data_IF_296350302367
#
_entry.id   IF_296350302367
#
_cell.length_a   1.000
_cell.length_b   1.000
_cell.length_c   1.000
_cell.angle_alpha   90.00
_cell.angle_beta   90.00
_cell.angle_gamma   90.00
#
_symmetry.space_group_name_H-M   'P 1'
#
loop_
_entity.id
_entity.type
_entity.pdbx_description
1 polymer ?
#
# COMPACT_ATOMS: atom_id res chain seq x y z
N UNK A 1 -15.93 28.25 8.77
CA UNK A 1 -17.13 27.42 9.30
C UNK A 1 -17.36 26.35 9.39
N UNK A 2 -18.16 25.53 10.11
CA UNK A 2 -18.11 24.02 10.69
C UNK A 2 -19.50 23.66 9.47
N UNK A 3 -18.24 22.48 8.92
CA UNK A 3 -19.04 21.13 8.08
C UNK A 3 -19.14 19.93 8.50
N UNK A 4 -19.86 18.95 7.91
CA UNK A 4 -19.95 17.42 8.03
C UNK A 4 -18.42 17.09 8.07
N UNK A 5 -17.30 16.39 8.90
CA UNK A 5 -16.42 15.57 8.54
C UNK A 5 -16.84 14.74 7.46
N UNK A 6 -17.54 13.86 6.88
CA UNK A 6 -17.56 13.27 6.10
C UNK A 6 -17.09 13.86 4.74
N UNK A 7 -17.94 15.45 4.60
CA UNK A 7 -18.13 15.86 3.40
C UNK A 7 -16.62 16.30 3.43
N UNK A 8 -16.29 17.09 4.15
CA UNK A 8 -14.88 17.74 3.84
C UNK A 8 -13.66 16.55 3.84
N UNK A 9 -13.89 15.34 4.16
CA UNK A 9 -13.15 13.82 3.89
C UNK A 9 -13.08 14.05 2.30
N UNK A 10 -14.80 13.84 1.54
CA UNK A 10 -14.81 13.61 0.36
C UNK A 10 -14.08 14.76 -0.63
N UNK A 11 -13.91 16.07 -0.38
CA UNK A 11 -13.38 17.04 -1.23
C UNK A 11 -11.37 16.61 -0.67
N UNK A 12 -11.40 16.59 0.29
CA UNK A 12 -9.63 15.77 0.74
C UNK A 12 -9.44 14.72 -0.34
N UNK A 13 -10.34 13.81 -0.41
CA UNK A 13 -9.69 12.47 -1.23
C UNK A 13 -9.95 13.13 -2.71
N UNK A 14 -11.08 13.87 -3.05
CA UNK A 14 -10.83 14.72 -4.69
C UNK A 14 -9.62 15.23 -4.58
N UNK A 15 -9.33 16.27 -3.93
CA UNK A 15 -7.98 17.00 -4.10
C UNK A 15 -6.50 16.25 -3.74
N UNK A 16 -6.55 15.24 -3.31
CA UNK A 16 -5.81 13.95 -3.67
C UNK A 16 -5.39 13.40 -5.05
N UNK A 17 -6.74 13.17 -6.07
CA UNK A 17 -7.16 12.76 -6.84
C UNK A 17 -7.32 11.56 -6.86
N UNK A 18 -8.06 11.15 -5.76
CA UNK A 18 -8.61 9.84 -5.40
C UNK A 18 -9.54 9.32 -6.56
N UNK A 19 -9.67 8.58 -7.36
CA UNK A 19 -10.85 8.22 -8.54
C UNK A 19 -11.69 7.49 -8.19
N UNK A 20 -11.33 6.25 -7.24
CA UNK A 20 -12.53 5.24 -6.77
C UNK A 20 -12.25 4.89 -5.24
N UNK A 21 -13.26 4.70 -4.39
CA UNK A 21 -13.47 4.22 -3.76
C UNK A 21 -14.20 2.42 -3.49
N UNK A 22 -13.62 1.50 -3.16
CA UNK A 22 -14.09 0.09 -3.53
C UNK A 22 -14.92 -0.77 -2.09
N UNK A 23 -15.72 -0.54 -1.72
CA UNK A 23 -16.31 -1.20 -0.83
C UNK A 23 -18.10 -1.98 -0.61
N UNK A 24 -18.42 -2.04 0.22
CA UNK A 24 -19.73 -2.52 0.43
C UNK A 24 -20.23 -1.56 2.05
N UNK A 25 -21.48 -1.40 1.62
CA UNK A 25 -22.07 -0.54 2.46
C UNK A 25 -22.65 -1.07 3.93
N UNK A 26 -22.50 -0.46 4.77
CA UNK A 26 -22.72 -0.61 6.05
C UNK A 26 -23.48 0.49 6.95
N UNK A 27 -23.68 0.35 7.85
CA UNK A 27 -24.97 1.60 8.80
C UNK A 27 -23.85 2.51 9.37
N UNK A 28 -22.40 1.94 9.63
CA UNK A 28 -21.75 2.93 10.42
C UNK A 28 -21.16 3.69 9.35
N UNK A 29 -20.99 3.40 7.83
CA UNK A 29 -20.60 4.14 6.85
C UNK A 29 -21.77 5.51 6.02
N UNK A 30 -22.70 5.32 6.58
CA UNK A 30 -23.92 5.52 5.83
C UNK A 30 -23.23 7.20 5.17
N UNK A 31 -23.20 8.06 6.24
CA UNK A 31 -23.03 9.81 6.46
C UNK A 31 -21.72 9.57 5.41
N UNK A 32 -20.76 8.89 4.88
CA UNK A 32 -19.66 8.97 4.33
C UNK A 32 -20.09 8.44 2.86
N UNK A 33 -21.04 7.62 2.58
CA UNK A 33 -21.44 7.97 1.17
C UNK A 33 -22.58 8.40 1.02
N UNK A 34 -23.50 8.81 1.54
CA UNK A 34 -24.43 10.04 1.68
C UNK A 34 -23.37 11.59 0.89
N UNK A 35 -21.95 11.64 1.96
CA UNK A 35 -21.60 12.72 0.98
C UNK A 35 -20.61 12.14 -0.41
N UNK A 36 -20.25 10.86 0.02
CA UNK A 36 -19.99 10.26 -1.38
C UNK A 36 -20.88 10.08 -2.93
N UNK A 37 -22.18 10.26 -2.48
CA UNK A 37 -22.98 10.32 -3.67
C UNK A 37 -23.27 11.42 -4.18
N UNK A 38 -23.18 12.79 -3.47
CA UNK A 38 -23.00 14.35 -4.64
C UNK A 38 -21.54 14.36 -4.51
N UNK A 39 -20.65 13.98 -4.49
CA UNK A 39 -19.21 14.08 -5.60
C UNK A 39 -19.72 13.63 -6.83
N UNK A 40 -19.10 14.40 -7.43
CA UNK A 40 -18.72 14.41 -9.48
C UNK A 40 -17.38 13.62 -9.85
N UNK A 41 -16.16 13.88 -8.89
CA UNK A 41 -15.16 13.28 -9.15
C UNK A 41 -14.72 11.63 -8.19
N UNK A 42 -15.37 11.84 -7.10
CA UNK A 42 -14.99 10.43 -7.16
C UNK A 42 -16.15 9.16 -7.24
N UNK A 43 -15.47 7.91 -7.36
CA UNK A 43 -16.84 7.01 -7.87
C UNK A 43 -17.00 5.97 -6.22
N UNK A 44 -17.50 5.66 -6.39
CA UNK A 44 -17.72 4.33 -5.26
C UNK A 44 -17.98 3.03 -6.32
N UNK A 45 -18.05 2.07 -6.02
CA UNK A 45 -17.78 0.89 -6.56
C UNK A 45 -18.20 -0.15 -5.34
N UNK A 46 -19.23 -0.32 -5.62
CA UNK A 46 -19.89 -1.21 -4.50
C UNK A 46 -19.44 -2.60 -4.99
N UNK A 47 -19.01 -3.72 -4.06
CA UNK A 47 -19.13 -4.94 -4.11
C UNK A 47 -19.91 -5.52 -3.37
N UNK A 48 -19.77 -7.22 -3.43
CA UNK A 48 -20.85 -8.21 -2.66
C UNK A 48 -20.25 -8.62 -1.56
N UNK A 49 -18.77 -8.59 -1.35
CA UNK A 49 -17.77 -8.84 -0.50
C UNK A 49 -16.90 -8.55 -0.24
N UNK A 50 -16.31 -7.59 0.99
CA UNK A 50 -15.27 -6.54 1.28
C UNK A 50 -13.76 -7.32 0.97
N UNK A 51 -14.00 -8.41 0.79
CA UNK A 51 -12.14 -9.47 0.33
C UNK A 51 -11.88 -8.64 -1.08
N UNK A 52 -13.05 -8.78 -1.72
CA UNK A 52 -12.73 -8.22 -3.62
C UNK A 52 -12.91 -6.89 -3.46
N UNK A 53 -13.24 -6.22 -2.59
CA UNK A 53 -13.25 -4.86 -2.84
C UNK A 53 -11.71 -4.39 -2.59
N UNK A 54 -10.98 -5.15 -1.31
CA UNK A 54 -9.98 -4.85 -1.02
C UNK A 54 -8.43 -5.92 -2.15
N UNK A 55 -9.42 -6.74 -2.64
CA UNK A 55 -8.39 -7.00 -4.06
C UNK A 55 -8.27 -6.32 -4.99
N UNK A 56 -9.83 -5.57 -5.02
CA UNK A 56 -10.02 -4.55 -6.74
C UNK A 56 -8.83 -3.33 -5.82
N UNK A 57 -9.43 -2.75 -4.88
CA UNK A 57 -8.39 -1.54 -4.49
C UNK A 57 -6.35 -1.99 -4.69
N UNK A 58 -6.24 -2.91 -4.60
CA UNK A 58 -4.79 -3.51 -4.67
C UNK A 58 -4.20 -3.77 -6.01
N UNK A 59 -5.18 -4.04 -6.84
CA UNK A 59 -4.69 -4.25 -8.41
C UNK A 59 -4.66 -2.34 -8.92
N UNK A 60 -6.00 -1.90 -8.21
CA UNK A 60 -5.90 -0.95 -8.93
C UNK A 60 -4.19 0.22 -8.35
N UNK A 61 -4.17 0.05 -7.36
CA UNK A 61 -2.68 0.78 -6.50
C UNK A 61 -1.88 0.05 -7.37
N UNK A 62 -1.53 -1.23 -7.86
CA UNK A 62 -0.28 -1.21 -8.17
C UNK A 62 -0.15 -0.92 -10.00
N UNK A 63 -1.38 -0.75 -10.45
CA UNK A 63 -1.64 -0.13 -11.73
C UNK A 63 -1.14 1.57 -11.73
N UNK A 64 -2.44 2.17 -10.75
CA UNK A 64 -1.92 3.56 -10.47
C UNK A 64 -1.00 4.03 -9.63
N UNK A 65 -0.46 2.97 -9.07
CA UNK A 65 1.18 3.22 -8.08
C UNK A 65 0.30 4.55 -6.91
N UNK A 66 -0.57 4.45 -6.60
CA UNK A 66 -1.18 5.19 -5.68
C UNK A 66 -1.94 4.44 -4.85
N UNK A 67 -2.03 4.87 -3.45
CA UNK A 67 -2.85 3.76 -2.41
C UNK A 67 -4.59 3.70 -3.29
N UNK A 68 -5.03 2.37 -3.08
CA UNK A 68 -6.23 2.08 -3.43
C UNK A 68 -7.04 2.73 -1.93
N UNK A 69 -8.30 3.00 -2.27
CA UNK A 69 -9.17 3.19 -0.83
C UNK A 69 -10.79 2.24 -1.30
N UNK A 70 -10.54 1.73 0.43
CA UNK A 70 -11.11 0.69 0.68
C UNK A 70 -12.60 1.14 2.09
N UNK A 71 -13.48 0.97 1.66
CA UNK A 71 -14.88 1.56 2.70
C UNK A 71 -15.40 0.24 3.29
N UNK A 72 -15.05 0.06 4.49
CA UNK A 72 -16.09 -1.30 5.02
C UNK A 72 -16.81 -1.14 5.90
N UNK A 73 -17.74 -1.23 6.39
CA UNK A 73 -18.55 -1.75 7.77
C UNK A 73 -17.65 -2.38 9.18
N UNK A 74 -18.54 -2.23 10.00
CA UNK A 74 -17.65 -2.20 11.36
C UNK A 74 -18.13 -3.49 11.33
N UNK A 75 -16.72 -4.36 12.42
CA UNK A 75 -16.86 -6.05 12.45
C UNK A 75 -16.96 -7.12 11.30
N UNK A 76 -18.00 -7.45 10.63
CA UNK A 76 -17.88 -8.47 9.67
C UNK A 76 -17.53 -7.86 8.58
N UNK A 77 -17.41 -6.72 8.25
CA UNK A 77 -16.93 -5.80 7.14
C UNK A 77 -15.22 -5.77 7.23
N UNK A 78 -15.17 -5.24 8.14
CA UNK A 78 -13.36 -5.24 8.22
C UNK A 78 -12.88 -6.61 8.56
N UNK A 79 -13.25 -7.72 8.97
CA UNK A 79 -12.85 -9.16 9.02
C UNK A 79 -12.98 -9.47 7.38
N UNK A 80 -13.71 -9.09 6.96
CA UNK A 80 -13.79 -9.57 5.22
C UNK A 80 -12.54 -9.21 4.40
N UNK A 81 -12.09 -8.15 4.81
CA UNK A 81 -11.07 -6.99 4.06
C UNK A 81 -9.56 -7.76 4.72
N UNK A 82 -9.60 -8.39 5.99
CA UNK A 82 -8.29 -9.64 6.28
C UNK A 82 -7.11 -9.71 5.17
N UNK A 83 -8.24 -10.84 4.08
CA UNK A 83 -6.87 -11.37 3.25
C UNK A 83 -6.84 -10.17 1.92
N UNK A 84 -7.27 -9.44 1.54
CA UNK A 84 -7.11 -8.43 0.77
C UNK A 84 -5.66 -7.54 1.55
N UNK A 85 -6.35 -6.94 2.30
CA UNK A 85 -5.05 -6.29 3.22
C UNK A 85 -3.81 -6.77 3.65
N UNK A 86 -3.56 -8.05 3.79
CA UNK A 86 -2.95 -9.23 3.91
C UNK A 86 -1.96 -9.26 2.47
N UNK A 87 -2.61 -9.46 1.77
CA UNK A 87 -1.85 -9.56 0.40
C UNK A 87 -1.39 -8.38 -0.20
N UNK A 88 -2.11 -7.10 0.12
CA UNK A 88 -1.72 -5.78 -0.25
C UNK A 88 -0.20 -5.47 0.79
N UNK A 89 -0.07 -6.09 2.22
CA UNK A 89 0.74 -5.85 3.01
C UNK A 89 2.24 -6.35 2.65
N UNK A 90 1.76 -8.01 2.39
CA UNK A 90 3.05 -8.69 1.88
C UNK A 90 3.75 -8.31 0.91
N UNK A 91 2.91 -7.51 -0.64
CA UNK A 91 3.62 -7.36 -1.84
C UNK A 91 3.77 -5.60 -1.47
N UNK A 92 3.32 -5.02 -0.55
CA UNK A 92 4.04 -3.97 -0.59
C UNK A 92 3.03 -2.59 -0.90
N UNK A 93 2.14 -3.19 -1.08
CA UNK A 93 0.87 -2.11 -2.27
C UNK A 93 0.48 -1.07 -1.53
N UNK A 94 0.15 0.11 -1.31
CA UNK A 94 -0.33 1.29 -0.72
C UNK A 94 -2.00 1.22 -0.68
N UNK A 95 -2.47 0.92 0.24
CA UNK A 95 -3.79 1.15 0.48
C UNK A 95 -4.28 1.92 1.82
N UNK A 96 -5.19 2.55 1.54
CA UNK A 96 -6.23 2.86 2.76
C UNK A 96 -7.41 2.29 3.39
N UNK A 97 -7.85 1.82 4.27
CA UNK A 97 -8.94 0.99 4.70
C UNK A 97 -9.56 2.01 5.77
N UNK A 98 -10.76 2.49 4.99
CA UNK A 98 -11.60 3.57 6.06
C UNK A 98 -12.69 2.27 6.45
N UNK A 99 -12.19 1.87 8.07
CA UNK A 99 -13.53 1.37 8.36
C UNK A 99 -14.72 2.04 9.37
N UNK A 100 -15.76 1.89 9.06
CA UNK A 100 -16.88 2.88 9.98
C UNK A 100 -16.49 1.75 11.51
N UNK A 101 -16.95 2.01 12.86
CA UNK A 101 -17.11 2.00 13.74
C UNK A 101 -18.29 2.38 14.82
N UNK A 102 -18.56 1.72 15.55
CA UNK A 102 -19.85 1.95 16.24
C UNK A 102 -19.77 3.55 17.04
N UNK A 103 -20.70 3.91 17.13
CA UNK A 103 -20.56 5.66 17.75
C UNK A 103 -19.66 5.48 19.24
N UNK A 104 -19.25 6.55 19.09
CA UNK A 104 -17.90 6.62 20.32
C UNK A 104 -18.96 6.25 21.68
N UNK A 105 -19.92 6.36 22.00
CA UNK A 105 -20.29 6.96 22.84
C UNK A 105 -21.12 5.24 23.36
N UNK A 106 -20.63 4.22 22.61
CA UNK A 106 -21.17 2.93 22.58
C UNK A 106 -19.53 1.56 23.14
N UNK A 107 -18.68 2.86 22.82
CA UNK A 107 -17.84 1.59 23.40
C UNK A 107 -17.64 1.25 24.32
N UNK A 108 -17.02 0.33 24.95
CA UNK A 108 -17.14 -0.93 25.94
C UNK A 108 -18.74 -1.19 26.62
N UNK A 109 -19.62 -1.15 25.51
CA UNK A 109 -20.97 -1.98 25.79
C UNK A 109 -21.64 -3.00 24.98
N UNK A 110 -20.74 -3.09 24.27
CA UNK A 110 -20.86 -4.26 23.09
C UNK A 110 -21.98 -4.20 22.20
N UNK A 111 -22.48 -2.83 21.69
CA UNK A 111 -23.02 -2.74 20.48
C UNK A 111 -23.38 -4.03 19.70
N UNK A 112 -24.58 -4.21 18.72
CA UNK A 112 -24.34 -4.79 17.63
C UNK A 112 -23.23 -4.95 16.31
N UNK A 113 -22.56 -6.07 16.21
CA UNK A 113 -22.06 -6.23 15.18
C UNK A 113 -20.58 -5.77 16.09
N UNK A 114 -20.02 -5.17 17.16
CA UNK A 114 -18.81 -4.94 17.49
C UNK A 114 -17.75 -6.00 17.85
N UNK A 115 -16.54 -5.88 17.15
CA UNK A 115 -16.02 -7.01 17.19
C UNK A 115 -14.66 -7.12 19.15
N UNK A 116 -15.43 -6.58 20.91
CA UNK A 116 -14.55 -7.02 21.59
C UNK A 116 -14.93 -7.80 22.33
N UNK A 117 -16.07 -8.79 22.02
CA UNK A 117 -16.43 -9.41 23.65
C UNK A 117 -15.77 -10.00 24.62
N UNK A 118 -14.27 -9.93 24.12
CA UNK A 118 -13.89 -10.77 25.04
C UNK A 118 -12.09 -9.95 25.63
N UNK A 119 -12.52 -9.18 25.00
CA UNK A 119 -11.16 -7.90 25.51
C UNK A 119 -11.60 -6.68 25.54
N UNK A 120 -10.54 -6.01 25.44
CA UNK A 120 -9.97 -4.51 25.57
C UNK A 120 -10.03 -4.11 24.35
N UNK A 121 -9.66 -4.91 23.48
CA UNK A 121 -9.38 -4.58 22.00
C UNK A 121 -10.24 -4.63 21.07
N UNK A 122 -10.77 -3.33 20.24
CA UNK A 122 -11.40 -3.07 19.75
C UNK A 122 -11.31 -3.48 18.16
N UNK A 123 -12.09 -3.37 17.62
CA UNK A 123 -12.31 -3.84 15.72
C UNK A 123 -10.55 -3.57 14.83
N UNK A 124 -10.12 -2.61 15.41
CA UNK A 124 -9.11 -1.94 14.34
C UNK A 124 -7.72 -2.74 14.79
N UNK A 125 -7.97 -3.53 15.85
CA UNK A 125 -6.68 -4.02 16.35
C UNK A 125 -6.71 -5.75 15.61
N UNK A 126 -7.73 -5.85 14.60
CA UNK A 126 -7.95 -6.96 13.79
C UNK A 126 -6.87 -7.30 12.73
N UNK A 127 -6.94 -5.69 11.74
CA UNK A 127 -5.86 -5.41 11.21
C UNK A 127 -4.30 -5.29 11.35
N UNK A 128 -4.08 -4.80 12.75
CA UNK A 128 -3.12 -4.28 12.89
C UNK A 128 -1.56 -5.10 12.49
N UNK A 129 -1.55 -6.27 12.98
CA UNK A 129 -0.67 -7.09 12.70
C UNK A 129 -0.37 -6.76 10.70
N UNK A 130 -0.79 -6.73 10.56
CA UNK A 130 -1.13 -6.68 8.97
C UNK A 130 -1.01 -5.26 8.18
N UNK A 131 -0.72 -4.32 8.93
CA UNK A 131 -0.94 -2.83 8.43
C UNK A 131 0.33 -2.36 8.99
N UNK A 132 0.58 -1.25 7.93
CA UNK A 132 1.61 0.07 8.48
C UNK A 132 1.24 0.64 9.70
N UNK A 133 0.44 1.29 10.13
CA UNK A 133 -0.44 1.41 11.31
C UNK A 133 -1.81 1.15 11.11
N UNK A 134 -2.69 1.45 12.42
CA UNK A 134 -4.16 1.60 12.56
C UNK A 134 -4.09 2.71 13.31
N UNK A 135 -5.34 3.58 12.92
CA UNK A 135 -5.81 4.64 13.69
C UNK A 135 -7.52 4.17 14.55
N UNK A 136 -7.83 4.57 15.59
CA UNK A 136 -9.10 5.17 15.81
C UNK A 136 -9.13 6.17 15.80
N UNK A 137 -10.49 7.12 15.50
CA UNK A 137 -10.35 8.47 15.58
C UNK A 137 -11.35 8.55 16.66
N UNK A 138 -10.72 9.14 17.57
CA UNK A 138 -11.84 9.25 18.82
C UNK A 138 -12.10 10.55 19.17
N UNK A 139 -11.30 11.46 18.27
CA UNK A 139 -11.97 13.16 18.71
C UNK A 139 -11.76 13.54 16.72
N UNK A 140 -12.96 13.99 16.90
CA UNK A 140 -13.08 14.45 15.26
C UNK A 140 -12.41 15.59 14.58
N UNK A 141 -12.13 16.51 15.41
CA UNK A 141 -10.99 17.08 14.85
C UNK A 141 -9.93 17.18 14.87
N UNK A 142 -9.15 15.55 15.18
CA UNK A 142 -8.07 14.92 14.77
C UNK A 142 -8.18 14.22 13.03
N UNK A 143 -9.63 14.07 12.47
CA UNK A 143 -9.72 13.20 11.29
C UNK A 143 -8.62 14.01 10.11
N UNK A 144 -8.49 15.25 10.07
CA UNK A 144 -7.77 16.12 9.05
C UNK A 144 -6.46 15.06 8.75
N UNK A 145 -5.30 15.28 9.87
CA UNK A 145 -4.37 14.91 9.78
C UNK A 145 -4.03 13.53 10.84
N UNK A 146 -5.18 12.96 10.99
CA UNK A 146 -5.30 11.56 10.63
C UNK A 146 -5.03 11.10 8.80
N UNK A 147 -6.16 11.52 8.47
CA UNK A 147 -6.41 11.29 6.88
C UNK A 147 -5.07 11.51 6.34
N UNK A 148 -4.54 12.12 6.35
CA UNK A 148 -3.26 13.13 5.77
C UNK A 148 -2.06 11.76 5.87
N UNK A 149 -1.89 11.91 7.54
CA UNK A 149 -0.74 10.83 7.74
C UNK A 149 -1.10 9.48 7.23
N UNK A 150 -1.94 8.62 6.85
CA UNK A 150 -2.73 7.35 6.35
C UNK A 150 -1.93 7.71 4.99
N UNK A 151 -2.62 8.50 4.13
CA UNK A 151 -2.04 8.56 2.72
C UNK A 151 -0.55 8.59 2.61
N UNK A 152 0.24 9.64 3.22
CA UNK A 152 1.61 9.70 3.31
C UNK A 152 2.29 8.41 3.61
N UNK A 153 1.94 7.69 4.91
CA UNK A 153 1.97 6.67 5.10
C UNK A 153 1.87 5.79 4.42
N UNK A 154 0.91 5.10 3.94
CA UNK A 154 0.73 4.19 2.82
C UNK A 154 1.78 4.48 1.96
N UNK A 155 2.11 5.28 1.08
CA UNK A 155 2.96 5.80 0.10
C UNK A 155 4.11 5.82 -0.10
N UNK A 156 4.67 5.81 1.40
CA UNK A 156 6.09 6.18 1.46
C UNK A 156 7.24 5.22 2.09
N UNK A 157 8.36 5.07 1.63
CA UNK A 157 9.09 4.30 1.97
C UNK A 157 9.01 3.27 1.53
N UNK A 158 8.91 1.76 2.42
CA UNK A 158 8.09 0.74 1.55
C UNK A 158 6.63 0.91 1.74
N UNK A 159 5.63 0.90 0.97
CA UNK A 159 4.53 0.97 0.90
C UNK A 159 3.78 -0.14 1.55
N UNK A 160 2.54 0.70 2.05
CA UNK A 160 1.44 -0.66 2.68
C UNK A 160 0.34 -0.13 3.06
N UNK A 161 -0.43 -1.04 3.10
CA UNK A 161 -1.70 -0.35 4.02
C UNK A 161 -1.89 -0.20 5.26
N UNK A 162 -2.60 0.57 5.37
CA UNK A 162 -3.05 1.40 6.56
C UNK A 162 -4.82 1.11 7.19
N UNK A 163 -5.01 1.88 8.22
CA UNK A 163 -6.78 1.49 8.49
C UNK A 163 -6.55 2.51 9.31
N UNK A 164 -7.83 3.05 9.21
CA UNK A 164 -8.86 4.23 9.81
C UNK A 164 -9.69 3.52 10.14
N UNK A 165 -9.99 3.30 11.44
CA UNK A 165 -11.32 3.21 12.61
C UNK A 165 -12.02 4.41 12.71
N UNK A 166 -13.47 4.95 12.10
CA UNK A 166 -13.99 6.27 12.13
C UNK A 166 -15.51 5.61 13.01
N UNK A 167 -15.23 6.09 13.97
CA UNK A 167 -17.15 6.07 14.65
C UNK A 167 -18.07 6.56 13.75
N UNK A 168 -19.31 6.14 13.68
CA UNK A 168 -20.42 6.41 13.58
C UNK A 168 -20.80 8.24 13.47
N UNK A 169 -20.36 8.42 14.86
CA UNK A 169 -20.97 9.68 14.80
C UNK A 169 -19.57 11.10 14.64
N UNK A 170 -18.52 10.49 14.80
CA UNK A 170 -17.21 10.97 14.04
C UNK A 170 -17.71 11.04 12.44
N UNK A 171 -18.10 10.48 11.80
CA UNK A 171 -18.57 11.08 10.38
C UNK A 171 -19.71 11.76 10.01
N UNK A 172 -20.73 12.19 11.19
CA UNK A 172 -21.50 13.24 11.79
C UNK A 172 -21.16 14.01 12.29
N UNK A 173 -20.43 14.31 12.74
CA UNK A 173 -19.76 15.31 13.48
C UNK A 173 -19.70 16.98 12.84
N UNK A 174 -19.18 17.82 13.21
CA UNK A 174 -19.34 19.39 12.72
C UNK A 174 -18.01 19.47 12.99
N UNK A 175 -17.04 19.57 12.62
CA UNK A 175 -15.82 20.81 12.59
C UNK A 175 -15.37 22.00 11.63
N UNK A 176 -14.32 22.47 12.38
CA UNK A 176 -14.41 23.79 11.40
C UNK A 176 -13.57 23.32 9.84
N UNK A 177 -13.92 23.64 9.05
CA UNK A 177 -13.14 23.19 7.62
C UNK A 177 -11.89 23.73 7.92
N UNK A 178 -11.39 24.89 8.03
CA UNK A 178 -10.12 25.16 8.15
C UNK A 178 -8.90 24.00 8.40
N UNK A 179 -9.69 23.31 9.73
CA UNK A 179 -8.46 22.40 9.62
C UNK A 179 -8.26 21.58 8.52
N UNK A 180 -9.46 20.95 7.65
CA UNK A 180 -8.57 20.39 6.06
C UNK A 180 -7.99 21.40 5.87
N UNK A 181 -8.42 22.22 5.27
CA UNK A 181 -7.64 23.15 4.35
C UNK A 181 -6.56 23.40 4.65
N UNK A 182 -6.11 23.62 6.12
CA UNK A 182 -4.82 23.73 6.51
C UNK A 182 -3.77 22.66 6.43
N UNK A 183 -4.50 21.38 6.91
CA UNK A 183 -4.13 19.75 6.42
C UNK A 183 -3.54 19.79 5.14
N UNK A 184 -4.16 20.24 4.49
CA UNK A 184 -3.96 19.79 3.15
C UNK A 184 -2.85 20.45 2.43
N UNK A 185 -3.27 22.11 2.70
CA UNK A 185 -2.07 23.28 2.26
C UNK A 185 -0.53 22.89 2.78
N UNK A 186 -0.28 22.03 4.26
CA UNK A 186 0.76 22.08 4.88
C UNK A 186 1.28 20.79 4.95
N UNK A 187 0.32 19.90 3.70
CA UNK A 187 0.86 18.44 3.69
C UNK A 187 2.60 18.67 2.85
N UNK A 188 3.38 17.74 3.78
CA UNK A 188 4.52 17.72 2.50
C UNK A 188 4.52 16.66 1.76
N UNK A 189 5.58 17.67 0.44
CA UNK A 189 5.73 16.53 -0.56
C UNK A 189 6.45 15.19 -0.33
N UNK A 190 6.06 14.30 -0.75
CA UNK A 190 7.22 13.42 -0.33
C UNK A 190 8.58 13.21 -1.03
N UNK A 191 9.31 12.77 -0.10
CA UNK A 191 10.57 12.88 -0.78
C UNK A 191 11.49 11.58 -0.91
N UNK A 192 11.71 11.59 -2.34
CA UNK A 192 12.08 10.07 -2.53
C UNK A 192 13.65 10.14 -1.97
N UNK A 193 14.06 9.27 -0.85
CA UNK A 193 15.09 8.64 -0.87
C UNK A 193 16.30 8.73 -1.88
N UNK A 194 17.31 9.00 -1.47
CA UNK A 194 18.89 9.15 -2.83
C UNK A 194 19.76 8.10 -2.18
N UNK A 195 20.27 7.57 -2.89
CA UNK A 195 21.77 7.15 -2.79
C UNK A 195 22.59 8.37 -2.45
N UNK A 196 23.47 8.32 -1.50
CA UNK A 196 24.52 8.86 -1.32
C UNK A 196 25.41 8.60 -2.57
N UNK A 197 26.11 9.84 -3.28
CA UNK A 197 27.29 9.75 -3.85
C UNK A 197 28.29 8.70 -3.98
N UNK A 198 28.91 8.53 -2.40
CA UNK A 198 29.85 7.78 -2.17
C UNK A 198 29.41 5.82 -2.23
N UNK A 199 28.34 5.90 -2.04
CA UNK A 199 27.58 4.66 -2.01
C UNK A 199 27.68 4.14 -3.04
N UNK A 200 27.22 5.11 -4.72
CA UNK A 200 26.71 4.64 -5.29
C UNK A 200 27.85 4.63 -6.16
N UNK A 201 29.28 5.13 -6.26
CA UNK A 201 30.52 4.96 -6.46
C UNK A 201 31.20 3.31 -6.19
N UNK A 202 30.81 3.59 -4.96
CA UNK A 202 31.45 2.37 -3.84
C UNK A 202 30.64 0.97 -4.77
N UNK A 203 29.33 1.00 -5.17
CA UNK A 203 28.23 -0.29 -5.57
C UNK A 203 29.06 -0.75 -7.11
N UNK A 204 28.91 0.70 -7.44
CA UNK A 204 29.64 0.82 -9.15
C UNK A 204 30.96 0.10 -9.32
N UNK A 205 32.03 0.57 -8.73
CA UNK A 205 33.06 -0.19 -8.54
C UNK A 205 33.17 -1.56 -8.15
N UNK A 206 32.20 -2.40 -7.17
CA UNK A 206 31.90 -3.73 -6.73
C UNK A 206 31.70 -4.43 -8.12
N UNK A 207 30.40 -3.77 -8.75
CA UNK A 207 29.72 -4.43 -10.05
C UNK A 207 31.16 -4.03 -11.40
N UNK A 208 31.84 -3.75 -11.42
CA UNK A 208 32.81 -3.45 -12.44
C UNK A 208 34.10 -3.97 -12.26
N UNK A 209 34.12 -4.71 -10.91
CA UNK A 209 35.12 -5.97 -10.66
C UNK A 209 34.76 -6.98 -10.48
N UNK A 210 33.70 -7.78 -10.46
CA UNK A 210 33.26 -8.57 -10.41
C UNK A 210 33.60 -9.32 -12.18
N UNK A 211 33.99 -10.54 -11.66
CA UNK A 211 33.90 -11.81 -12.73
C UNK A 211 32.32 -11.97 -13.46
N UNK A 212 31.43 -11.90 -12.58
CA UNK A 212 30.29 -11.97 -12.88
C UNK A 212 29.12 -12.03 -12.14
N UNK A 213 28.64 -10.59 -12.58
CA UNK A 213 27.77 -9.76 -11.69
C UNK A 213 26.19 -10.20 -11.99
N UNK A 214 25.42 -9.92 -11.62
CA UNK A 214 23.80 -10.13 -12.02
C UNK A 214 23.33 -9.09 -10.81
N UNK A 215 22.43 -8.37 -11.86
CA UNK A 215 21.14 -7.27 -11.04
C UNK A 215 20.03 -8.77 -11.01
N UNK A 216 19.28 -8.40 -9.69
CA UNK A 216 18.03 -8.80 -9.21
C UNK A 216 17.11 -7.93 -8.95
N UNK A 217 16.21 -8.20 -9.67
CA UNK A 217 15.33 -6.68 -9.56
C UNK A 217 13.58 -7.33 -9.30
N UNK A 218 13.35 -6.63 -8.10
CA UNK A 218 12.08 -6.91 -7.17
C UNK A 218 11.24 -5.94 -7.88
N UNK A 219 10.07 -6.13 -7.52
CA UNK A 219 8.40 -5.18 -7.37
C UNK A 219 9.02 -3.72 -6.94
N UNK A 220 9.65 -3.82 -5.81
CA UNK A 220 10.33 -2.18 -5.53
C UNK A 220 10.70 -1.03 -7.10
N UNK A 221 10.74 -1.93 -8.35
CA UNK A 221 11.32 -1.57 -9.42
C UNK A 221 10.06 -0.72 -10.21
N UNK A 222 9.32 -1.74 -9.71
CA UNK A 222 7.47 -1.34 -10.43
C UNK A 222 7.28 -0.13 -9.75
N UNK A 223 7.11 0.10 -8.37
CA UNK A 223 6.51 1.01 -7.57
C UNK A 223 6.98 1.83 -7.75
N UNK A 224 8.59 2.18 -7.80
CA UNK A 224 9.11 3.09 -7.82
C UNK A 224 8.94 3.80 -9.45
N UNK A 225 8.55 3.56 -10.13
CA UNK A 225 8.47 3.48 -11.49
C UNK A 225 9.74 3.71 -12.30
N UNK A 226 10.92 2.89 -12.12
CA UNK A 226 12.15 2.39 -12.31
C UNK A 226 12.66 1.79 -13.37
N UNK A 227 11.59 1.60 -14.16
CA UNK A 227 12.84 0.52 -15.27
C UNK A 227 13.20 1.14 -16.02
N UNK A 228 12.63 2.36 -16.47
CA UNK A 228 13.55 2.89 -17.56
C UNK A 228 15.26 3.18 -16.95
N UNK A 229 15.24 3.48 -15.79
CA UNK A 229 16.44 3.49 -15.33
C UNK A 229 16.81 2.30 -15.05
N UNK A 230 16.67 1.08 -14.50
CA UNK A 230 16.55 -0.16 -14.06
C UNK A 230 17.38 -0.50 -15.88
N UNK A 231 16.94 -0.29 -16.75
CA UNK A 231 16.89 -0.54 -18.45
C UNK A 231 18.46 -0.18 -18.65
N UNK A 232 18.74 1.59 -18.39
CA UNK A 232 19.33 2.33 -19.15
C UNK A 232 21.10 1.69 -18.05
N UNK A 233 20.15 0.99 -16.63
CA UNK A 233 22.19 0.74 -16.36
C UNK A 233 22.45 -0.78 -16.52
N UNK A 234 21.33 -1.96 -17.15
CA UNK A 234 21.66 -3.06 -17.09
C UNK A 234 22.48 -3.01 -18.38
N UNK A 235 21.68 -2.00 -19.78
CA UNK A 235 22.60 -2.03 -21.05
C UNK A 235 23.77 -1.40 -21.01
N UNK A 236 24.13 -0.06 -19.85
CA UNK A 236 25.15 0.42 -19.67
C UNK A 236 26.58 -0.82 -19.62
N UNK A 237 26.38 -1.00 -18.46
CA UNK A 237 27.40 -2.01 -17.90
C UNK A 237 27.19 -3.19 -18.59
N UNK A 238 26.36 -4.21 -19.63
CA UNK A 238 26.18 -5.47 -19.86
C UNK A 238 26.20 -6.53 -19.06
N UNK A 239 25.17 -5.92 -17.93
CA UNK A 239 25.24 -7.02 -17.18
C UNK A 239 23.24 -7.70 -17.00
N UNK A 240 23.83 -9.30 -17.05
CA UNK A 240 22.20 -10.09 -16.83
C UNK A 240 21.66 -9.80 -15.39
N UNK A 241 20.07 -9.48 -15.50
CA UNK A 241 19.34 -9.53 -15.10
C UNK A 241 18.18 -10.36 -14.25
N UNK A 242 18.35 -10.68 -13.36
CA UNK A 242 16.95 -11.92 -13.27
C UNK A 242 15.92 -10.97 -12.48
N UNK A 243 14.98 -11.41 -12.13
CA UNK A 243 13.97 -10.99 -11.87
C UNK A 243 12.95 -11.94 -10.47
N UNK A 244 12.77 -11.36 -9.79
CA UNK A 244 11.41 -11.81 -8.83
C UNK A 244 9.72 -12.02 -9.62
N UNK A 245 9.16 -12.84 -9.04
CA UNK A 245 7.72 -13.16 -9.12
C UNK A 245 7.10 -11.65 -9.49
N UNK A 246 7.35 -10.80 -8.21
CA UNK A 246 6.96 -9.26 -8.40
C UNK A 246 7.07 -7.98 -9.18
N UNK A 247 8.53 -8.71 -9.25
CA UNK A 247 9.41 -7.60 -10.55
C UNK A 247 8.95 -7.97 -12.13
N UNK A 248 8.00 -8.80 -12.38
CA UNK A 248 7.51 -9.49 -13.39
C UNK A 248 7.38 -7.83 -14.35
N UNK A 249 7.92 -7.55 -15.31
CA UNK A 249 7.75 -6.55 -16.51
C UNK A 249 8.43 -5.19 -15.97
N UNK A 250 9.52 -5.75 -14.84
CA UNK A 250 10.59 -4.46 -14.67
C UNK A 250 11.75 -4.05 -15.57
N UNK A 251 11.63 -5.26 -16.91
CA UNK A 251 12.22 -4.99 -17.99
C UNK A 251 11.40 -6.37 -18.97
N UNK A 252 11.69 -6.10 -20.13
CA UNK A 252 10.81 -6.77 -20.78
C UNK A 252 11.67 -7.98 -20.92
N UNK A 253 10.75 -9.20 -20.99
CA UNK A 253 11.02 -10.39 -20.92
C UNK A 253 11.88 -11.00 -22.15
N UNK A 254 11.65 -10.09 -23.27
CA UNK A 254 12.17 -10.25 -24.70
C UNK A 254 13.66 -9.82 -24.58
N UNK A 255 14.46 -9.05 -23.42
CA UNK A 255 15.29 -8.55 -23.83
C UNK A 255 16.80 -9.37 -23.34
N UNK A 256 17.44 -9.22 -24.48
CA UNK A 256 18.78 -9.65 -24.21
C UNK A 256 19.65 -10.55 -23.51
N UNK A 257 19.70 -9.38 -21.88
CA UNK A 257 20.25 -9.60 -20.68
C UNK A 257 19.07 -10.34 -19.56
N UNK A 258 18.19 -10.33 -20.31
CA UNK A 258 16.82 -11.00 -18.89
C UNK A 258 16.99 -12.37 -18.46
N UNK A 259 17.75 -12.46 -17.58
CA UNK A 259 17.59 -14.23 -17.25
C UNK A 259 16.23 -14.88 -17.47
N UNK A 260 15.10 -14.08 -16.74
CA UNK A 260 13.86 -14.56 -16.19
C UNK A 260 14.26 -14.55 -14.62
N UNK A 261 13.06 -15.46 -14.45
CA UNK A 261 12.83 -15.29 -12.70
C UNK A 261 13.47 -16.42 -12.08
N UNK A 262 13.74 -16.18 -11.03
CA UNK A 262 14.44 -16.93 -10.11
C UNK A 262 13.36 -17.84 -8.98
N UNK A 263 13.64 -18.07 -7.90
CA UNK A 263 12.66 -18.84 -6.96
C UNK A 263 11.76 -20.03 -7.21
N UNK A 264 10.88 -20.58 -6.22
CA UNK A 264 9.73 -21.46 -6.15
C UNK A 264 9.42 -21.99 -8.10
N UNK A 265 9.42 -20.90 -9.03
CA UNK A 265 8.64 -20.80 -10.33
C UNK A 265 9.71 -20.28 -11.39
N UNK A 266 11.19 -20.43 -10.56
CA UNK A 266 12.09 -19.69 -11.61
C UNK A 266 12.21 -21.33 -12.70
N UNK A 267 13.06 -20.59 -13.42
CA UNK A 267 14.03 -21.55 -14.49
C UNK A 267 15.33 -21.96 -13.62
N UNK A 268 15.20 -23.26 -14.78
CA UNK A 268 17.12 -23.72 -14.06
C UNK A 268 18.32 -23.33 -14.45
N UNK A 269 18.16 -22.49 -15.78
CA UNK A 269 19.18 -21.55 -16.35
C UNK A 269 19.20 -20.24 -15.46
N UNK A 270 17.95 -19.74 -15.05
CA UNK A 270 18.05 -18.42 -14.06
C UNK A 270 18.67 -19.13 -12.89
N UNK A 271 18.60 -20.26 -12.16
CA UNK A 271 19.42 -20.28 -10.47
C UNK A 271 20.36 -20.67 -10.95
N UNK A 272 20.99 -21.46 -11.78
CA UNK A 272 22.30 -21.60 -12.19
C UNK A 272 23.36 -20.60 -12.56
N UNK A 273 22.22 -19.21 -13.24
CA UNK A 273 23.40 -18.36 -13.54
C UNK A 273 23.01 -17.31 -11.81
N UNK A 274 22.27 -17.24 -11.30
CA UNK A 274 22.57 -16.52 -10.02
C UNK A 274 23.39 -17.14 -9.05
N UNK A 275 23.57 -18.54 -9.07
CA UNK A 275 24.23 -19.34 -8.14
C UNK A 275 25.73 -18.90 -8.15
N UNK A 276 26.10 -19.05 -9.50
CA UNK A 276 27.65 -18.90 -9.68
C UNK A 276 27.98 -17.17 -9.90
N UNK A 277 26.93 -16.22 -9.59
CA UNK A 277 27.29 -14.70 -9.29
C UNK A 277 28.30 -14.61 -7.98
N UNK A 278 29.14 -13.93 -8.29
CA UNK A 278 30.40 -13.39 -7.75
C UNK A 278 29.65 -11.85 -6.66
N UNK A 279 28.98 -11.16 -7.41
CA UNK A 279 28.02 -10.38 -7.03
C UNK A 279 26.39 -10.46 -7.61
N UNK A 280 25.70 -9.83 -6.52
CA UNK A 280 24.14 -9.43 -6.77
C UNK A 280 23.75 -8.39 -6.52
N UNK A 281 23.30 -7.42 -7.33
CA UNK A 281 22.81 -6.18 -7.43
C UNK A 281 21.49 -6.38 -6.89
N UNK A 282 20.78 -6.62 -5.73
CA UNK A 282 19.55 -6.36 -5.64
C UNK A 282 18.91 -4.88 -5.46
N UNK A 283 17.89 -4.64 -6.43
CA UNK A 283 16.97 -3.47 -6.88
C UNK A 283 15.92 -3.74 -6.22
N UNK A 284 15.36 -3.31 -5.46
CA UNK A 284 13.43 -3.30 -4.74
C UNK A 284 13.11 -4.47 -5.03
N UNK A 285 14.17 -5.56 -4.37
CA UNK A 285 13.70 -6.93 -3.85
C UNK A 285 13.85 -6.75 -2.18
N UNK A 286 13.47 -8.20 -1.53
CA UNK A 286 13.68 -8.45 -0.35
C UNK A 286 13.96 -9.76 -0.17
N UNK A 287 14.46 -10.12 -0.90
CA UNK A 287 14.93 -11.94 -1.09
C UNK A 287 13.90 -13.00 -0.26
N UNK A 288 12.97 -12.29 -0.59
CA UNK A 288 11.73 -13.86 0.59
C UNK A 288 11.82 -14.88 -0.47
N UNK A 289 11.11 -15.56 0.39
CA UNK A 289 11.77 -17.34 0.36
C UNK A 289 11.46 -17.80 -0.89
N UNK A 290 10.01 -17.22 -1.30
CA UNK A 290 9.31 -17.76 -2.66
C UNK A 290 10.27 -17.64 -3.76
N UNK A 291 11.01 -15.96 -4.05
CA UNK A 291 11.97 -15.70 -4.89
C UNK A 291 13.21 -16.08 -4.72
N UNK A 292 13.67 -16.80 -3.59
CA UNK A 292 15.47 -17.09 -2.95
C UNK A 292 15.00 -19.04 -3.15
N UNK A 293 14.20 -19.59 -3.55
CA UNK A 293 13.88 -21.11 -3.18
C UNK A 293 14.51 -21.79 -1.33
N UNK A 294 13.47 -20.59 -0.74
CA UNK A 294 14.09 -21.00 0.81
C UNK A 294 15.22 -20.59 1.40
N UNK A 295 16.02 -20.08 0.87
CA UNK A 295 17.05 -19.33 1.16
C UNK A 295 18.65 -20.63 0.44
N UNK A 296 18.08 -21.50 -0.52
CA UNK A 296 18.85 -22.35 -1.17
C UNK A 296 20.25 -21.96 -1.49
N UNK A 297 21.51 -22.18 -1.14
CA UNK A 297 22.74 -21.48 -1.80
C UNK A 297 22.88 -22.23 -3.16
N UNK A 298 22.18 -22.75 -3.99
CA UNK A 298 22.11 -23.36 -5.40
C UNK A 298 21.97 -22.43 -6.29
N UNK A 299 20.74 -21.78 -5.49
CA UNK A 299 19.30 -20.93 -6.52
C UNK A 299 19.97 -18.90 -6.25
#
# INVERSE_FOLDING_TARGET
MKRLVSDQMVEYLERRNVEYIFGLCGHTVIAFLDALSRSKKLRYISFRNEQLAAMAADGYARIKKKAGVVLCHLGPGIMNTVTGVANASFDSIPMVVIAGDVPSYYFGKHPHQEVNLHSDASQYEILKPIVKRAWRVDDAEAMPEILDKAFRLAESGRPGPVLISVPMDVFSAKIDEELFNRTYKDSPETIKPALAPSAAKAIAKKLIEAQNPVIHAGGGILLAGASEELKALVEFLDIPVSRTLMGQGCISDTHPLMLGQTGFWGLEFTHKFTANADVILGLGTRFAEADSSSWYPGV
#
